data_IF_403274602771
#
_entry.id   IF_403274602771
#
_cell.length_a   1.000
_cell.length_b   1.000
_cell.length_c   1.000
_cell.angle_alpha   90.00
_cell.angle_beta   90.00
_cell.angle_gamma   90.00
#
_symmetry.space_group_name_H-M   'P 1'
#
loop_
_entity.id
_entity.type
_entity.pdbx_description
1 polymer ?
#
# COMPACT_ATOMS: atom_id res chain seq x y z
N UNK A 1 31.25 13.94 4.39
CA UNK A 1 30.45 13.11 5.21
C UNK A 1 28.71 13.24 4.75
N UNK A 2 28.55 14.03 5.71
CA UNK A 2 27.38 14.74 5.32
C UNK A 2 26.70 15.19 3.90
N UNK A 3 27.63 16.19 3.27
CA UNK A 3 27.32 16.43 2.24
C UNK A 3 27.16 15.73 0.98
N UNK A 4 28.33 14.43 1.42
CA UNK A 4 28.06 13.26 0.16
C UNK A 4 27.31 12.96 0.26
N UNK A 5 26.45 12.38 1.57
CA UNK A 5 25.35 11.79 1.47
C UNK A 5 24.30 12.21 1.48
N UNK A 6 24.07 13.61 1.11
CA UNK A 6 23.39 14.14 1.52
C UNK A 6 22.78 15.08 -0.05
N UNK A 7 24.33 14.44 -1.00
CA UNK A 7 24.12 14.89 -2.65
C UNK A 7 24.28 13.45 -3.33
N UNK A 8 24.18 12.23 -2.70
CA UNK A 8 24.08 11.02 -3.25
C UNK A 8 22.07 10.65 -2.81
N UNK A 9 22.08 11.11 -1.70
CA UNK A 9 20.19 10.84 -1.67
C UNK A 9 19.76 12.15 -2.50
N UNK A 10 19.93 12.84 -2.52
CA UNK A 10 19.54 13.80 -3.87
C UNK A 10 19.52 13.15 -4.95
N UNK A 11 20.58 12.72 -5.60
CA UNK A 11 20.78 12.35 -6.93
C UNK A 11 19.56 10.66 -7.04
N UNK A 12 19.85 10.01 -6.12
CA UNK A 12 18.54 8.79 -6.19
C UNK A 12 17.50 9.29 -5.70
N UNK A 13 17.21 10.30 -5.11
CA UNK A 13 15.50 10.99 -4.74
C UNK A 13 15.12 11.31 -6.63
N UNK A 14 16.09 12.34 -7.50
CA UNK A 14 16.05 12.63 -8.55
C UNK A 14 15.70 11.60 -9.89
N UNK A 15 16.20 10.34 -9.63
CA UNK A 15 16.10 9.54 -10.38
C UNK A 15 14.83 8.22 -10.25
N UNK A 16 14.33 8.47 -8.98
CA UNK A 16 13.07 7.58 -8.58
C UNK A 16 11.89 8.50 -9.18
N UNK A 17 11.94 9.98 -8.84
CA UNK A 17 10.94 11.21 -9.16
C UNK A 17 10.78 11.19 -11.10
N UNK A 18 11.77 10.52 -11.28
CA UNK A 18 11.69 10.52 -13.45
C UNK A 18 11.64 9.28 -13.61
N UNK A 19 12.10 8.29 -12.53
CA UNK A 19 11.26 6.91 -13.02
C UNK A 19 9.67 6.99 -13.19
N UNK A 20 8.96 7.62 -12.03
CA UNK A 20 7.65 7.82 -11.65
C UNK A 20 7.15 8.80 -12.31
N UNK A 21 7.40 9.81 -12.56
CA UNK A 21 7.27 10.95 -13.60
C UNK A 21 6.17 10.19 -14.88
N UNK A 22 5.34 10.92 -15.07
CA UNK A 22 4.44 9.88 -16.31
C UNK A 22 3.43 8.89 -15.99
N UNK A 23 4.15 8.01 -15.05
CA UNK A 23 3.16 6.77 -14.89
C UNK A 23 2.17 6.98 -13.74
N UNK A 24 1.17 5.95 -14.28
CA UNK A 24 -0.16 6.48 -13.24
C UNK A 24 0.07 5.22 -11.44
N UNK A 25 -0.40 5.55 -10.58
CA UNK A 25 -0.27 4.95 -9.24
C UNK A 25 -1.01 3.12 -9.75
N UNK A 26 -1.85 3.56 -10.49
CA UNK A 26 -2.37 2.26 -11.08
C UNK A 26 -1.42 1.01 -11.67
N UNK A 27 0.24 1.97 -12.29
CA UNK A 27 0.68 0.50 -13.04
C UNK A 27 1.77 0.69 -12.55
N UNK A 28 1.71 0.95 -11.04
CA UNK A 28 2.72 0.67 -9.99
C UNK A 28 2.08 -0.08 -8.70
N UNK A 29 0.90 0.13 -8.41
CA UNK A 29 0.33 -0.78 -7.31
C UNK A 29 0.02 -2.01 -7.80
N UNK A 30 0.11 -3.30 -6.88
CA UNK A 30 -0.08 -4.27 -6.97
C UNK A 30 -1.87 -4.06 -5.99
N UNK A 31 -2.92 -4.42 -7.55
CA UNK A 31 -4.55 -4.62 -6.99
C UNK A 31 -4.80 -5.74 -6.59
N UNK A 32 -3.83 -6.76 -5.96
CA UNK A 32 -4.28 -7.90 -4.98
C UNK A 32 -4.22 -7.45 -3.25
N UNK A 33 -5.62 -6.21 -3.04
CA UNK A 33 -6.03 -6.36 -1.80
C UNK A 33 -6.83 -7.36 -1.67
N UNK A 34 -7.62 -7.34 -0.15
CA UNK A 34 -8.46 -8.59 0.43
C UNK A 34 -9.37 -7.26 1.04
N UNK A 35 -10.59 -7.43 0.64
CA UNK A 35 -11.94 -6.81 0.84
C UNK A 35 -12.90 -7.26 1.77
N UNK A 36 -13.32 -6.43 2.46
CA UNK A 36 -14.37 -7.35 2.95
C UNK A 36 -15.33 -6.00 3.87
N UNK A 37 -16.83 -6.80 4.02
CA UNK A 37 -18.16 -6.48 4.04
C UNK A 37 -18.04 -5.73 5.56
N UNK A 38 -18.62 -4.58 5.17
CA UNK A 38 -18.29 -3.31 6.40
C UNK A 38 -18.96 -3.76 7.53
N UNK A 39 -19.84 -4.68 7.79
CA UNK A 39 -20.64 -5.68 8.37
C UNK A 39 -19.65 -6.64 9.30
N UNK A 40 -18.49 -7.02 8.63
CA UNK A 40 -17.93 -8.20 9.57
C UNK A 40 -17.35 -7.91 10.44
N UNK A 41 -17.68 -8.84 11.56
CA UNK A 41 -17.12 -8.41 13.07
C UNK A 41 -16.02 -8.41 12.89
N UNK A 42 -15.36 -7.48 14.09
CA UNK A 42 -13.45 -7.52 14.23
C UNK A 42 -13.14 -8.85 15.00
N UNK A 43 -14.03 -9.56 15.64
CA UNK A 43 -13.30 -11.41 15.69
C UNK A 43 -13.04 -11.93 14.77
N UNK A 44 -14.06 -11.62 14.41
CA UNK A 44 -14.08 -12.55 12.28
C UNK A 44 -12.68 -12.19 11.64
N UNK A 45 -12.30 -10.62 11.66
CA UNK A 45 -11.37 -9.73 10.85
C UNK A 45 -10.30 -10.39 11.52
N UNK A 46 -10.21 -10.34 13.07
CA UNK A 46 -8.64 -10.80 13.67
C UNK A 46 -8.15 -12.50 13.67
N UNK A 47 -9.58 -13.40 13.94
CA UNK A 47 -9.20 -14.84 13.34
C UNK A 47 -9.00 -15.60 12.10
N UNK A 48 -9.82 -14.78 11.61
CA UNK A 48 -9.64 -15.50 9.72
C UNK A 48 -8.24 -14.70 8.94
N UNK A 49 -8.28 -12.87 8.78
CA UNK A 49 -8.10 -12.71 8.17
C UNK A 49 -6.43 -11.97 8.94
N UNK A 50 -6.50 -11.52 9.74
CA UNK A 50 -5.20 -11.06 10.58
C UNK A 50 -4.38 -12.59 11.11
N UNK A 51 -4.81 -13.02 11.74
CA UNK A 51 -4.38 -14.14 12.50
C UNK A 51 -4.48 -15.54 11.35
N UNK A 52 -4.85 -15.96 11.24
CA UNK A 52 -4.97 -17.23 10.23
C UNK A 52 -4.53 -16.91 8.70
N UNK A 53 -4.45 -15.88 7.77
CA UNK A 53 -3.96 -15.38 6.89
C UNK A 53 -2.51 -14.21 6.50
N UNK A 54 -2.06 -13.81 7.77
CA UNK A 54 -1.21 -12.64 7.79
C UNK A 54 -1.34 -11.82 7.13
N UNK A 55 -2.81 -11.11 6.96
CA UNK A 55 -3.17 -9.77 6.16
C UNK A 55 -2.83 -8.80 6.82
N UNK A 56 -2.36 -7.41 6.49
CA UNK A 56 -2.40 -6.60 7.29
C UNK A 56 -3.34 -5.27 6.66
N UNK A 57 -3.54 -5.38 5.46
CA UNK A 57 -4.10 -4.28 4.96
C UNK A 57 -5.33 -4.51 4.35
N UNK A 58 -7.00 -4.28 4.64
CA UNK A 58 -7.97 -4.29 4.17
C UNK A 58 -8.39 -3.13 3.42
N UNK A 59 -9.37 -3.69 2.41
CA UNK A 59 -10.45 -2.58 2.00
C UNK A 59 -11.44 -2.71 2.59
N UNK A 60 -12.99 -2.03 2.73
CA UNK A 60 -13.84 -2.06 4.10
C UNK A 60 -14.69 -1.78 2.71
N UNK A 61 -15.52 -2.51 2.28
CA UNK A 61 -16.47 -2.29 1.46
C UNK A 61 -17.97 -2.08 1.74
N UNK A 62 -19.34 -0.99 1.95
CA UNK A 62 -20.38 -0.67 2.25
C UNK A 62 -21.20 -0.54 1.11
N UNK A 63 -21.82 -1.69 0.69
CA UNK A 63 -22.42 -1.66 -0.39
C UNK A 63 -21.72 -1.46 -1.38
N UNK A 64 -22.17 -0.84 -2.83
CA UNK A 64 -21.46 -0.66 -3.79
C UNK A 64 -20.46 0.40 -3.33
N UNK A 65 -20.37 0.83 -2.49
CA UNK A 65 -18.97 1.98 -1.82
C UNK A 65 -17.69 1.04 -1.61
N UNK A 66 -16.63 1.08 -2.15
CA UNK A 66 -15.65 0.70 -1.66
C UNK A 66 -14.85 1.95 -1.11
#
# INVERSE_FOLDING_TARGET
>A
WFLETAAVAQVQQQVLRDTLAGRRVSQAMNHQYFSLPGDTTLQKLVDDHILGSGKRSFVVERGDNV
#
